data_IF_636351631507
#
_entry.id   IF_636351631507
#
_cell.length_a   1.000
_cell.length_b   1.000
_cell.length_c   1.000
_cell.angle_alpha   90.00
_cell.angle_beta   90.00
_cell.angle_gamma   90.00
#
_symmetry.space_group_name_H-M   'P 1'
#
loop_
_entity.id
_entity.type
_entity.pdbx_description
1 polymer ?
#
# COMPACT_ATOMS: atom_id res chain seq x y z
N UNK A 1 9.77 -10.79 -16.90
CA UNK A 1 9.54 -9.33 -17.29
C UNK A 1 10.59 -8.42 -18.31
N UNK A 2 10.69 -7.91 -19.52
CA UNK A 2 11.46 -7.39 -20.08
C UNK A 2 12.07 -6.34 -19.35
N UNK A 3 11.80 -5.28 -18.25
CA UNK A 3 12.60 -4.82 -17.81
C UNK A 3 13.68 -5.40 -16.53
N UNK A 4 13.56 -6.84 -16.56
CA UNK A 4 14.75 -7.60 -15.78
C UNK A 4 15.53 -8.46 -16.54
N UNK A 5 14.87 -9.43 -17.59
CA UNK A 5 15.57 -10.18 -18.59
C UNK A 5 15.33 -9.38 -20.00
N UNK A 6 15.27 -8.61 -20.25
CA UNK A 6 15.11 -8.02 -21.71
C UNK A 6 14.00 -8.30 -22.47
N UNK A 7 13.22 -9.19 -22.03
CA UNK A 7 11.85 -10.44 -22.45
C UNK A 7 10.89 -10.65 -22.01
N UNK A 8 9.69 -10.68 -22.06
CA UNK A 8 8.20 -11.13 -21.54
C UNK A 8 8.24 -12.78 -21.45
N UNK A 9 7.93 -13.18 -20.53
CA UNK A 9 7.89 -14.73 -20.48
C UNK A 9 9.23 -15.62 -20.09
N UNK A 10 10.08 -14.64 -20.16
CA UNK A 10 11.72 -15.33 -19.61
C UNK A 10 12.07 -14.77 -18.72
N UNK A 11 12.52 -15.97 -17.93
CA UNK A 11 13.14 -16.08 -16.54
C UNK A 11 14.60 -15.91 -16.91
N UNK A 12 14.78 -15.86 -17.75
CA UNK A 12 16.76 -15.63 -17.69
C UNK A 12 17.33 -16.87 -16.41
N UNK A 13 18.09 -15.78 -16.14
CA UNK A 13 19.08 -16.66 -15.36
C UNK A 13 18.82 -16.52 -14.22
N UNK A 14 17.61 -16.03 -13.70
CA UNK A 14 17.38 -15.34 -12.09
C UNK A 14 17.01 -17.04 -11.75
N UNK A 15 17.41 -17.43 -10.82
CA UNK A 15 17.27 -18.71 -10.10
C UNK A 15 16.25 -18.49 -8.39
N UNK A 16 15.27 -17.31 -8.91
CA UNK A 16 14.37 -16.48 -7.77
C UNK A 16 13.71 -16.27 -8.29
N UNK A 17 12.49 -15.88 -7.57
CA UNK A 17 10.95 -14.98 -7.40
C UNK A 17 11.15 -13.80 -7.16
N UNK A 18 11.42 -12.90 -7.80
CA UNK A 18 11.82 -11.11 -7.80
C UNK A 18 10.60 -10.98 -6.72
N UNK A 19 9.14 -11.33 -7.13
CA UNK A 19 8.25 -10.71 -5.73
C UNK A 19 8.42 -11.36 -4.32
N UNK A 20 8.61 -12.91 -4.14
CA UNK A 20 9.17 -13.49 -3.00
C UNK A 20 10.18 -12.99 -2.36
N UNK A 21 11.51 -12.59 -3.63
CA UNK A 21 13.04 -11.85 -2.58
C UNK A 21 12.35 -10.55 -2.20
N UNK A 22 11.49 -9.75 -2.66
CA UNK A 22 11.17 -8.53 -2.49
C UNK A 22 10.78 -8.14 -1.38
N UNK A 23 9.67 -9.59 -1.04
CA UNK A 23 8.79 -9.10 0.21
C UNK A 23 9.76 -9.99 1.58
N UNK A 24 10.22 -10.88 1.50
CA UNK A 24 11.08 -11.48 2.43
C UNK A 24 12.78 -10.30 2.60
N UNK A 25 12.82 -10.00 2.22
CA UNK A 25 13.92 -8.39 2.25
C UNK A 25 13.16 -7.13 3.12
N UNK A 26 12.27 -7.24 2.84
CA UNK A 26 11.16 -5.69 3.38
C UNK A 26 11.04 -6.30 4.59
N UNK A 27 10.41 -7.57 4.94
CA UNK A 27 9.78 -8.19 6.10
C UNK A 27 11.01 -8.12 6.82
N UNK A 28 12.48 -8.81 6.94
CA UNK A 28 13.72 -8.73 7.49
C UNK A 28 14.05 -7.52 8.38
N UNK A 29 13.17 -6.58 7.42
CA UNK A 29 13.67 -5.31 8.54
C UNK A 29 12.55 -4.35 8.48
N UNK A 30 11.54 -5.24 9.36
CA UNK A 30 10.39 -5.17 10.18
C UNK A 30 9.61 -3.87 9.34
N UNK A 31 9.34 -3.44 7.86
CA UNK A 31 8.65 -3.08 6.97
C UNK A 31 7.74 -4.12 6.58
N UNK A 32 6.38 -3.46 6.02
CA UNK A 32 5.14 -3.88 5.37
C UNK A 32 5.24 -3.91 4.06
N UNK A 33 5.04 -4.87 3.15
CA UNK A 33 5.12 -4.82 1.85
C UNK A 33 3.53 -5.20 1.23
N UNK A 34 3.33 -3.80 -0.11
CA UNK A 34 1.89 -3.23 -0.51
C UNK A 34 2.41 -3.73 -2.14
N UNK A 35 1.72 -5.21 -2.34
CA UNK A 35 1.96 -5.09 -4.00
C UNK A 35 1.10 -4.44 -4.84
N UNK A 36 2.04 -3.39 -5.25
CA UNK A 36 1.03 -2.44 -6.68
C UNK A 36 0.67 -3.27 -7.61
N UNK A 37 -0.64 -2.99 -7.83
CA UNK A 37 -1.19 -3.63 -8.96
C UNK A 37 -1.81 -2.55 -9.84
N UNK A 38 -1.67 -1.81 -11.72
CA UNK A 38 -2.29 -1.07 -12.14
C UNK A 38 -3.47 -1.96 -12.95
N UNK A 39 -5.09 -1.91 -12.83
CA UNK A 39 -5.61 -2.95 -13.02
C UNK A 39 -5.82 -2.77 -15.10
N UNK A 40 -5.97 -1.82 -15.24
CA UNK A 40 -6.38 -1.56 -17.06
C UNK A 40 -5.06 -1.64 -18.16
N UNK A 41 -3.95 -0.84 -17.46
CA UNK A 41 -3.26 -0.66 -18.56
C UNK A 41 -2.69 -2.22 -19.00
N UNK A 42 -3.01 -2.33 -20.16
CA UNK A 42 -2.67 -3.61 -21.26
C UNK A 42 -1.14 -3.09 -21.47
N UNK A 43 -0.68 -2.00 -22.28
CA UNK A 43 0.87 -1.82 -23.17
C UNK A 43 1.12 -0.51 -22.23
N UNK A 44 2.58 -0.36 -23.11
CA UNK A 44 3.03 1.20 -22.15
C UNK A 44 3.09 1.48 -23.88
N UNK A 45 2.76 1.15 -24.87
CA UNK A 45 2.74 2.20 -25.91
C UNK A 45 2.03 1.34 -27.24
N UNK A 46 2.03 1.61 -28.02
CA UNK A 46 1.37 0.65 -29.20
C UNK A 46 2.17 -0.13 -30.26
N UNK A 47 3.50 -0.15 -29.37
CA UNK A 47 4.70 -1.38 -30.08
C UNK A 47 4.28 -2.54 -29.32
N UNK A 48 3.55 -3.84 -30.13
CA UNK A 48 2.92 -4.72 -29.63
C UNK A 48 3.69 -5.98 -29.86
N UNK A 49 4.95 -5.67 -30.97
CA UNK A 49 5.63 -7.04 -31.22
C UNK A 49 6.26 -7.53 -30.01
N UNK A 50 6.94 -6.50 -29.30
CA UNK A 50 7.65 -7.17 -27.71
C UNK A 50 6.79 -7.85 -27.07
N UNK A 51 5.69 -7.86 -27.35
CA UNK A 51 4.60 -8.79 -25.78
C UNK A 51 4.89 -10.68 -26.19
N UNK A 52 4.82 -10.52 -24.98
CA UNK A 52 5.04 -12.14 -25.03
C UNK A 52 3.50 -13.07 -25.91
N UNK A 53 3.87 -14.24 -26.56
CA UNK A 53 2.78 -15.36 -27.07
C UNK A 53 1.61 -15.22 -26.25
N UNK A 54 1.68 -15.40 -25.04
CA UNK A 54 0.72 -15.66 -24.00
C UNK A 54 0.56 -14.26 -23.40
N UNK A 55 0.24 -13.28 -23.72
CA UNK A 55 -0.07 -11.98 -23.05
C UNK A 55 -1.14 -11.56 -23.80
N UNK A 56 -2.45 -11.15 -22.78
CA UNK A 56 -3.37 -10.98 -22.92
C UNK A 56 -3.95 -10.21 -23.68
N UNK A 57 -3.42 -9.47 -24.41
CA UNK A 57 -3.62 -8.22 -25.91
C UNK A 57 -3.65 -9.45 -27.02
N UNK A 58 -2.88 -10.41 -27.16
CA UNK A 58 -2.55 -11.43 -28.35
C UNK A 58 -3.89 -12.42 -27.86
N UNK A 59 -4.15 -12.86 -26.84
CA UNK A 59 -5.06 -14.20 -26.44
C UNK A 59 -6.56 -13.65 -26.07
N UNK A 60 -6.93 -12.30 -26.38
CA UNK A 60 -7.79 -11.69 -25.82
C UNK A 60 -7.47 -10.36 -26.94
N UNK A 61 -8.03 -10.08 -27.66
CA UNK A 61 -7.91 -8.69 -27.86
C UNK A 61 -9.24 -8.26 -28.24
N UNK A 62 -10.78 -8.64 -27.74
CA UNK A 62 -11.74 -8.25 -28.03
C UNK A 62 -12.15 -7.72 -26.65
N UNK A 63 -11.10 -8.08 -25.68
CA UNK A 63 -10.60 -7.11 -24.12
C UNK A 63 -9.91 -5.81 -24.53
N UNK A 64 -9.44 -5.72 -25.50
CA UNK A 64 -8.64 -4.41 -25.38
C UNK A 64 -9.20 -3.20 -26.79
N UNK A 65 -9.25 -1.79 -25.80
CA UNK A 65 -9.77 -0.62 -26.01
C UNK A 65 -7.87 0.19 -26.42
N UNK A 66 -7.65 0.45 -27.76
CA UNK A 66 -6.89 1.06 -27.77
C UNK A 66 -7.15 2.62 -27.84
N UNK A 67 -6.38 3.44 -26.96
CA UNK A 67 -6.35 4.90 -26.51
C UNK A 67 -5.20 5.93 -26.06
N UNK A 68 -5.29 6.85 -27.09
CA UNK A 68 -3.91 7.47 -27.24
C UNK A 68 -2.53 6.85 -27.66
N UNK A 69 -2.16 6.40 -27.35
CA UNK A 69 -0.50 5.57 -27.64
C UNK A 69 -0.46 3.90 -27.03
N UNK A 70 -1.61 3.69 -26.03
CA UNK A 70 -1.77 2.52 -25.60
C UNK A 70 -2.92 1.66 -25.66
N UNK A 71 -2.70 0.60 -25.24
CA UNK A 71 -4.10 -0.37 -25.06
C UNK A 71 -4.48 -0.67 -23.80
N UNK A 72 -5.73 -0.28 -23.54
CA UNK A 72 -6.63 -0.76 -21.89
C UNK A 72 -7.54 -1.82 -22.18
N UNK A 73 -7.18 -2.68 -21.33
CA UNK A 73 -8.48 -3.50 -21.10
C UNK A 73 -9.24 -2.59 -20.67
N UNK A 74 -10.55 -3.00 -21.26
CA UNK A 74 -12.02 -2.87 -21.49
C UNK A 74 -12.64 -2.99 -19.68
N UNK A 75 -13.00 -2.14 -19.19
CA UNK A 75 -13.66 -2.06 -17.51
C UNK A 75 -14.82 -2.70 -17.72
N UNK A 76 -15.37 -2.14 -19.02
CA UNK A 76 -17.29 -2.83 -18.89
C UNK A 76 -17.56 -4.48 -18.93
N UNK A 77 -16.15 -5.08 -19.70
CA UNK A 77 -16.72 -6.51 -19.75
C UNK A 77 -16.43 -7.26 -18.09
N UNK A 78 -17.43 -8.53 -18.25
CA UNK A 78 -17.21 -8.74 -17.19
C UNK A 78 -16.29 -9.58 -16.82
N UNK A 79 -15.68 -10.14 -18.12
CA UNK A 79 -14.58 -11.47 -18.32
C UNK A 79 -13.18 -10.53 -17.75
N UNK A 80 -12.98 -9.11 -18.39
CA UNK A 80 -11.86 -8.52 -17.37
C UNK A 80 -11.84 -8.29 -16.25
N UNK A 81 -13.17 -8.22 -15.49
CA UNK A 81 -13.22 -7.93 -14.63
C UNK A 81 -12.60 -9.25 -13.27
N UNK A 82 -13.39 -10.36 -13.94
CA UNK A 82 -13.09 -11.79 -13.33
C UNK A 82 -11.26 -11.95 -13.57
N UNK A 83 -10.84 -12.01 -14.54
CA UNK A 83 -9.58 -12.44 -14.84
C UNK A 83 -8.33 -11.69 -13.74
N UNK A 84 -8.97 -9.61 -13.90
CA UNK A 84 -8.26 -8.95 -12.84
C UNK A 84 -8.34 -9.59 -11.41
N UNK A 85 -9.32 -9.96 -10.78
CA UNK A 85 -9.84 -10.36 -9.47
C UNK A 85 -8.76 -11.26 -9.57
N UNK A 86 -8.95 -12.83 -10.54
CA UNK A 86 -7.92 -13.76 -10.12
C UNK A 86 -6.56 -13.55 -10.40
N UNK A 87 -6.16 -12.52 -11.21
CA UNK A 87 -4.64 -12.10 -10.51
C UNK A 87 -4.10 -11.71 -9.01
N UNK A 88 -5.25 -10.89 -9.13
CA UNK A 88 -4.87 -10.42 -7.60
C UNK A 88 -5.33 -11.53 -6.39
N UNK A 89 -6.12 -12.30 -6.78
CA UNK A 89 -6.71 -13.59 -6.14
C UNK A 89 -5.02 -14.59 -6.25
N UNK A 90 -4.32 -14.45 -7.11
CA UNK A 90 -3.41 -15.61 -7.17
C UNK A 90 -2.11 -14.81 -6.43
N UNK A 91 -1.90 -13.40 -5.97
CA UNK A 91 -0.80 -12.69 -5.68
C UNK A 91 -0.92 -13.18 -4.15
N UNK A 92 -2.61 -12.48 -3.56
CA UNK A 92 -2.82 -12.80 -2.39
C UNK A 92 -2.48 -14.32 -1.60
N UNK A 93 -3.07 -15.25 -2.75
CA UNK A 93 -2.94 -16.85 -2.40
C UNK A 93 -1.33 -17.08 -1.70
N UNK A 94 -0.36 -17.00 -3.33
CA UNK A 94 0.59 -17.19 -3.30
C UNK A 94 2.17 -16.68 -2.52
N UNK A 95 1.78 -15.60 -2.02
CA UNK A 95 3.02 -14.57 -1.93
C UNK A 95 2.55 -14.32 -0.40
N UNK A 96 3.44 -13.71 0.68
CA UNK A 96 3.47 -13.12 1.73
C UNK A 96 2.97 -11.48 1.97
N UNK A 97 2.30 -11.08 0.99
CA UNK A 97 2.16 -9.69 1.46
C UNK A 97 1.43 -9.21 2.35
N UNK A 98 1.39 -7.68 3.00
CA UNK A 98 0.56 -7.23 3.76
C UNK A 98 -0.53 -6.38 3.62
N UNK A 99 -0.36 -6.09 1.90
CA UNK A 99 -1.23 -5.29 1.31
C UNK A 99 -1.39 -5.19 -0.40
N UNK A 100 -2.23 -5.20 -1.00
CA UNK A 100 -2.57 -5.13 -2.13
C UNK A 100 -3.15 -3.48 -2.51
N UNK A 101 -2.20 -2.68 -3.52
CA UNK A 101 -2.39 -1.27 -3.79
C UNK A 101 -2.76 -1.05 -5.25
N UNK A 102 -3.75 -0.36 -5.50
CA UNK A 102 -4.19 0.53 -6.25
C UNK A 102 -3.67 1.63 -6.75
N UNK A 103 -3.09 2.55 -7.90
CA UNK A 103 -3.57 3.84 -7.93
C UNK A 103 -4.42 4.42 -8.28
N UNK A 104 -4.61 5.33 -9.10
CA UNK A 104 -5.24 6.12 -10.10
C UNK A 104 -5.52 6.05 -11.46
N UNK A 105 -5.00 4.57 -12.08
CA UNK A 105 -5.36 4.49 -13.25
C UNK A 105 -6.46 3.57 -13.46
N UNK A 106 -7.57 4.27 -13.56
CA UNK A 106 -9.22 3.18 -13.75
C UNK A 106 -9.26 3.61 -15.65
N UNK A 107 -10.43 4.23 -15.81
CA UNK A 107 -10.38 4.65 -17.34
C UNK A 107 -9.16 5.87 -17.57
N UNK A 108 -8.29 5.96 -18.72
CA UNK A 108 -7.74 6.63 -18.62
C UNK A 108 -7.62 8.50 -18.50
N UNK A 109 -6.54 8.84 -18.59
CA UNK A 109 -6.61 10.43 -18.92
C UNK A 109 -7.37 11.13 -19.58
N UNK A 110 -8.46 11.82 -19.74
CA UNK A 110 -8.61 12.34 -21.31
C UNK A 110 -7.46 13.18 -21.95
N UNK A 111 -7.93 12.60 -23.54
CA UNK A 111 -6.99 12.97 -24.28
C UNK A 111 -8.15 13.98 -25.26
N UNK A 112 -7.70 14.95 -25.45
CA UNK A 112 -8.13 15.84 -26.27
C UNK A 112 -8.60 15.29 -27.91
N UNK A 113 -10.27 15.25 -27.71
CA UNK A 113 -10.18 14.66 -29.41
C UNK A 113 -10.07 13.43 -29.60
N UNK A 114 -9.94 12.34 -28.46
CA UNK A 114 -10.00 10.90 -28.12
C UNK A 114 -11.47 10.35 -27.51
N UNK A 115 -11.62 9.31 -28.53
CA UNK A 115 -12.88 8.91 -27.29
C UNK A 115 -12.38 7.41 -26.80
N UNK A 116 -12.99 7.34 -25.84
CA UNK A 116 -12.56 5.72 -24.94
C UNK A 116 -13.95 5.34 -25.70
N UNK A 117 -13.77 3.80 -26.66
CA UNK A 117 -14.37 3.19 -27.28
C UNK A 117 -14.83 1.92 -26.74
N UNK A 118 -15.55 2.55 -25.88
CA UNK A 118 -16.65 1.11 -25.06
C UNK A 118 -17.99 1.66 -25.47
N UNK A 119 -18.50 1.53 -26.55
CA UNK A 119 -19.91 1.73 -27.01
C UNK A 119 -20.87 0.69 -26.91
N UNK A 120 -19.78 -0.55 -27.93
CA UNK A 120 -20.44 -1.80 -27.61
C UNK A 120 -21.16 -2.18 -26.31
N UNK A 121 -19.49 -2.09 -25.51
CA UNK A 121 -19.99 -3.15 -24.49
C UNK A 121 -20.98 -2.10 -23.74
N UNK A 122 -21.23 -1.03 -23.41
CA UNK A 122 -21.91 -0.20 -22.95
C UNK A 122 -23.44 -0.52 -23.11
N UNK A 123 -23.95 -0.64 -24.56
CA UNK A 123 -24.55 -0.76 -25.09
C UNK A 123 -25.25 -2.37 -25.31
N UNK A 124 -24.44 -3.45 -24.40
CA UNK A 124 -24.64 -4.99 -24.24
C UNK A 124 -24.90 -5.17 -22.67
N UNK A 125 -23.90 -4.20 -21.99
CA UNK A 125 -24.18 -4.45 -20.63
C UNK A 125 -24.59 -3.13 -19.63
N UNK A 126 -24.78 -1.95 -20.76
CA UNK A 126 -25.38 -0.82 -19.53
C UNK A 126 -27.05 -1.51 -19.45
N UNK A 127 -27.23 -0.76 -18.18
CA UNK A 127 -28.78 -0.65 -17.77
C UNK A 127 -29.66 0.53 -18.61
N UNK A 128 -31.13 0.15 -18.77
CA UNK A 128 -31.87 0.92 -19.34
C UNK A 128 -31.81 2.49 -18.70
N UNK A 129 -31.39 2.98 -17.94
CA UNK A 129 -31.97 4.29 -17.20
C UNK A 129 -30.49 4.50 -16.24
N UNK A 130 -29.37 3.97 -16.97
CA UNK A 130 -28.33 4.03 -16.03
C UNK A 130 -27.12 4.99 -17.50
N UNK A 131 -26.92 6.32 -16.84
CA UNK A 131 -25.74 7.00 -17.62
C UNK A 131 -25.00 6.42 -17.85
N UNK A 132 -23.91 6.78 -19.50
CA UNK A 132 -22.78 5.84 -19.56
C UNK A 132 -21.56 6.13 -18.77
N UNK A 133 -21.46 7.36 -18.29
CA UNK A 133 -20.83 7.69 -17.18
C UNK A 133 -21.18 7.21 -15.52
N UNK A 134 -22.35 6.60 -15.39
CA UNK A 134 -22.80 6.15 -13.97
C UNK A 134 -22.32 4.83 -14.59
N UNK A 135 -22.00 3.79 -15.55
CA UNK A 135 -22.23 2.65 -16.10
C UNK A 135 -20.67 2.74 -15.77
N UNK A 136 -19.56 3.26 -16.19
CA UNK A 136 -18.34 3.57 -16.32
C UNK A 136 -18.21 3.17 -14.68
N UNK A 137 -18.29 3.95 -14.07
CA UNK A 137 -18.40 4.37 -12.40
C UNK A 137 -18.60 2.56 -11.50
N UNK A 138 -19.80 2.24 -11.77
CA UNK A 138 -20.02 0.86 -11.69
C UNK A 138 -18.92 0.17 -11.72
N UNK A 139 -18.95 -0.17 -13.02
CA UNK A 139 -17.89 -0.81 -13.84
C UNK A 139 -16.24 -0.81 -12.55
N UNK A 140 -16.00 0.15 -12.17
CA UNK A 140 -14.62 0.38 -11.84
C UNK A 140 -15.25 -0.43 -10.51
N UNK A 141 -16.41 0.27 -9.50
CA UNK A 141 -16.69 0.13 -8.43
C UNK A 141 -16.87 -1.34 -8.04
N UNK A 142 -17.58 -2.13 -9.03
CA UNK A 142 -17.33 -3.51 -9.18
C UNK A 142 -16.30 -4.35 -9.30
N UNK A 143 -15.08 -4.11 -9.61
CA UNK A 143 -13.54 -4.39 -9.57
C UNK A 143 -13.54 -4.37 -8.22
N UNK A 144 -13.60 -3.21 -7.26
CA UNK A 144 -13.07 -2.55 -6.06
C UNK A 144 -13.80 -3.56 -5.12
N UNK A 145 -15.06 -3.95 -5.56
CA UNK A 145 -15.97 -4.16 -4.61
C UNK A 145 -15.04 -6.12 -5.05
N UNK A 146 -15.36 -6.52 -5.88
CA UNK A 146 -14.70 -7.89 -5.89
C UNK A 146 -13.38 -8.21 -5.33
N UNK A 147 -12.38 -7.13 -5.96
CA UNK A 147 -11.07 -7.33 -5.35
C UNK A 147 -11.02 -7.57 -3.89
N UNK A 148 -11.67 -6.70 -3.20
CA UNK A 148 -11.73 -6.35 -1.49
C UNK A 148 -12.25 -8.05 -0.70
N UNK A 149 -13.76 -8.40 -1.92
CA UNK A 149 -14.02 -9.86 -1.07
C UNK A 149 -13.34 -10.87 -1.60
N UNK A 150 -12.16 -10.82 -2.35
CA UNK A 150 -11.44 -11.75 -2.64
C UNK A 150 -10.35 -11.45 -1.87
N UNK A 151 -9.44 -10.92 -1.53
CA UNK A 151 -8.60 -10.43 -0.26
C UNK A 151 -9.11 -11.22 0.76
N UNK A 152 -10.38 -10.34 1.43
CA UNK A 152 -10.69 -10.81 2.61
C UNK A 152 -11.37 -12.42 2.88
N UNK A 153 -11.70 -12.72 1.45
CA UNK A 153 -11.83 -14.30 1.95
C UNK A 153 -10.43 -15.29 2.51
N UNK A 154 -9.49 -14.50 1.57
CA UNK A 154 -8.22 -15.81 1.29
C UNK A 154 -7.02 -15.30 2.60
N UNK A 155 -7.16 -13.83 2.63
CA UNK A 155 -6.31 -13.68 3.57
C UNK A 155 -7.25 -11.85 4.32
N UNK A 156 -7.66 -12.00 5.54
CA UNK A 156 -8.22 -10.97 6.10
C UNK A 156 -7.21 -9.78 6.45
N UNK A 157 -6.32 -10.58 7.12
CA UNK A 157 -5.55 -9.19 7.64
C UNK A 157 -4.75 -8.08 6.20
N UNK A 158 -4.79 -9.31 4.99
CA UNK A 158 -4.14 -8.43 3.81
C UNK A 158 -5.19 -7.13 3.54
N UNK A 159 -4.47 -5.84 3.42
CA UNK A 159 -4.89 -4.83 3.70
C UNK A 159 -5.28 -4.33 1.62
N UNK A 160 -6.36 -3.65 1.30
CA UNK A 160 -6.63 -3.39 0.42
C UNK A 160 -6.56 -1.86 0.37
N UNK A 161 -5.81 -1.25 -0.53
CA UNK A 161 -5.74 0.33 -0.35
C UNK A 161 -5.53 1.07 -1.67
N UNK A 162 -5.91 2.28 -1.99
CA UNK A 162 -6.43 2.86 -3.50
C UNK A 162 -5.17 4.47 -3.37
N UNK A 163 -5.02 4.71 -3.64
CA UNK A 163 -4.37 5.98 -4.45
C UNK A 163 -4.79 6.92 -5.04
N UNK A 164 -6.13 7.42 -5.19
CA UNK A 164 -6.69 8.02 -6.43
C UNK A 164 -6.40 9.23 -6.13
N UNK A 165 -6.50 9.86 -7.39
CA UNK A 165 -6.08 11.58 -7.84
C UNK A 165 -6.55 12.54 -6.67
N UNK A 166 -5.55 13.47 -6.26
CA UNK A 166 -5.77 14.21 -5.32
C UNK A 166 -6.89 15.13 -5.20
N UNK A 167 -8.13 15.32 -6.55
CA UNK A 167 -9.36 15.54 -6.44
C UNK A 167 -10.66 14.63 -7.02
N UNK A 168 -11.38 14.54 -6.01
CA UNK A 168 -12.42 13.76 -6.16
C UNK A 168 -13.21 14.57 -7.39
N UNK A 169 -14.15 15.79 -6.97
CA UNK A 169 -14.43 16.81 -7.84
C UNK A 169 -14.09 18.39 -7.39
N UNK A 170 -14.64 19.12 -8.16
CA UNK A 170 -14.44 20.16 -8.22
C UNK A 170 -15.64 21.18 -7.54
N UNK A 171 -15.68 21.98 -6.33
CA UNK A 171 -16.69 22.51 -5.97
C UNK A 171 -17.90 23.35 -6.81
N UNK A 172 -16.70 24.00 -8.08
CA UNK A 172 -17.70 24.68 -9.07
C UNK A 172 -18.69 23.57 -9.97
N UNK A 173 -18.33 22.09 -9.86
CA UNK A 173 -19.27 21.44 -10.69
C UNK A 173 -19.86 20.28 -9.74
N UNK A 174 -19.67 20.25 -8.29
CA UNK A 174 -20.42 19.80 -7.33
C UNK A 174 -20.25 19.93 -6.31
N UNK A 175 -20.94 21.09 -5.23
CA UNK A 175 -20.79 21.48 -3.87
C UNK A 175 -20.18 20.55 -2.78
N UNK A 176 -20.47 19.42 -2.68
CA UNK A 176 -19.67 18.62 -2.10
C UNK A 176 -18.39 18.47 -2.32
N UNK A 177 -17.64 18.97 -3.46
CA UNK A 177 -16.06 18.63 -4.14
C UNK A 177 -15.32 19.56 -3.40
N UNK A 178 -14.15 19.53 -3.48
CA UNK A 178 -13.02 20.62 -2.74
C UNK A 178 -12.92 21.35 -3.68
N UNK A 179 -12.65 22.86 -2.89
CA UNK A 179 -12.26 24.13 -3.50
C UNK A 179 -10.99 23.66 -4.07
N UNK A 180 -11.25 24.15 -5.28
CA UNK A 180 -10.47 23.62 -6.50
C UNK A 180 -10.98 23.92 -7.63
N UNK A 181 -9.60 23.85 -8.27
CA UNK A 181 -10.11 23.91 -9.81
C UNK A 181 -8.73 22.85 -10.92
N UNK A 182 -9.29 22.35 -10.50
CA UNK A 182 -7.97 20.56 -11.13
C UNK A 182 -8.85 20.79 -12.56
N UNK A 183 -8.10 20.69 -13.99
CA UNK A 183 -8.61 19.83 -15.13
C UNK A 183 -8.94 18.76 -15.37
N UNK A 184 -8.94 17.96 -14.61
CA UNK A 184 -9.52 16.52 -14.03
C UNK A 184 -9.48 16.20 -12.47
N UNK A 185 -10.36 15.11 -12.46
CA UNK A 185 -11.31 15.09 -11.12
C UNK A 185 -11.50 13.43 -11.39
N UNK A 186 -11.23 12.48 -10.17
CA UNK A 186 -11.70 11.33 -10.08
C UNK A 186 -12.89 11.17 -10.58
N UNK A 187 -13.83 11.45 -10.19
CA UNK A 187 -15.56 10.87 -10.36
C UNK A 187 -15.79 11.46 -12.09
N UNK A 188 -15.40 12.70 -12.12
CA UNK A 188 -16.07 12.95 -13.42
C UNK A 188 -15.39 12.18 -14.97
N UNK A 189 -13.99 12.36 -14.88
CA UNK A 189 -13.00 11.97 -16.00
C UNK A 189 -12.28 10.76 -16.09
N UNK A 190 -12.06 10.07 -14.51
CA UNK A 190 -11.18 8.65 -14.52
C UNK A 190 -12.30 7.26 -14.30
N UNK A 191 -13.57 8.34 -13.76
CA UNK A 191 -14.55 7.27 -13.75
C UNK A 191 -14.50 6.28 -12.10
N UNK A 192 -13.39 7.12 -11.49
CA UNK A 192 -13.18 6.43 -9.92
C UNK A 192 -13.95 6.96 -8.69
N UNK A 193 -15.01 6.59 -8.08
CA UNK A 193 -15.32 6.68 -7.09
C UNK A 193 -15.01 6.81 -5.57
N UNK A 194 -13.98 6.62 -4.93
CA UNK A 194 -13.31 6.51 -3.65
C UNK A 194 -14.65 6.92 -2.58
N UNK A 195 -15.20 7.95 -2.68
CA UNK A 195 -16.11 8.35 -1.56
C UNK A 195 -16.98 7.07 -1.15
N UNK A 196 -17.95 6.61 -2.44
CA UNK A 196 -18.63 5.29 -2.75
C UNK A 196 -17.63 4.12 -1.95
N UNK A 197 -16.31 4.01 -2.06
CA UNK A 197 -15.89 2.54 -1.69
C UNK A 197 -15.27 2.89 -0.36
N UNK A 198 -14.93 4.00 0.52
CA UNK A 198 -14.67 4.23 1.61
C UNK A 198 -16.26 4.22 2.30
N UNK A 199 -17.69 4.71 1.71
CA UNK A 199 -18.56 4.09 2.51
C UNK A 199 -19.05 2.97 2.54
N UNK A 200 -18.68 2.09 1.30
CA UNK A 200 -19.33 0.70 1.25
C UNK A 200 -18.24 -0.12 2.32
N UNK A 201 -16.91 0.09 3.10
CA UNK A 201 -16.24 -0.14 3.42
C UNK A 201 -14.89 -1.36 2.74
N UNK A 202 -15.44 -1.26 1.25
CA UNK A 202 -14.24 -1.87 0.33
C UNK A 202 -12.98 -1.51 -0.04
N UNK A 203 -12.51 -0.61 1.10
CA UNK A 203 -10.76 0.02 1.59
C UNK A 203 -10.40 0.11 2.45
N UNK A 204 -9.65 -0.45 2.95
CA UNK A 204 -8.93 -0.38 4.70
C UNK A 204 -8.18 1.04 4.28
N UNK A 205 -8.19 1.20 3.34
CA UNK A 205 -7.37 2.63 3.36
C UNK A 205 -7.37 3.87 1.89
N UNK A 206 -7.14 5.11 1.93
CA UNK A 206 -7.11 5.92 1.00
C UNK A 206 -6.43 6.66 0.90
N UNK A 207 -5.27 6.89 -0.25
CA UNK A 207 -4.16 7.81 -0.39
C UNK A 207 -4.24 8.49 -1.62
N UNK A 208 -4.81 9.80 -1.21
CA UNK A 208 -5.19 10.82 -2.55
C UNK A 208 -3.75 11.25 -2.81
N UNK A 209 -2.99 11.79 -4.30
CA UNK A 209 -2.30 12.31 -4.36
C UNK A 209 -2.44 13.74 -4.23
N UNK A 210 -1.83 14.25 -3.15
CA UNK A 210 -2.00 15.68 -3.20
C UNK A 210 -0.52 16.05 -3.47
N UNK A 211 -0.15 16.02 -4.69
CA UNK A 211 0.52 16.57 -5.20
C UNK A 211 1.05 17.82 -5.71
N UNK A 212 0.60 18.92 -5.28
CA UNK A 212 0.43 20.20 -5.21
C UNK A 212 1.59 20.73 -3.92
N UNK A 213 2.02 21.88 -3.79
CA UNK A 213 2.63 22.72 -3.29
C UNK A 213 1.40 23.16 -2.19
N UNK A 214 1.78 23.49 -0.73
CA UNK A 214 1.31 23.75 0.19
C UNK A 214 -0.45 25.10 -0.11
N UNK A 215 0.43 25.82 -0.74
CA UNK A 215 -0.77 27.16 -1.13
C UNK A 215 -1.23 27.20 -2.75
N UNK A 216 -0.85 26.37 -2.98
CA UNK A 216 -0.75 26.12 -5.03
C UNK A 216 -2.45 26.56 -5.13
N UNK A 217 -2.86 27.47 -5.81
CA UNK A 217 -4.21 28.23 -5.59
C UNK A 217 -5.23 27.25 -6.40
N UNK A 218 -5.06 26.62 -7.65
CA UNK A 218 -6.16 25.70 -8.39
C UNK A 218 -6.03 24.62 -7.64
N UNK A 219 -4.90 23.88 -6.94
CA UNK A 219 -5.77 22.60 -6.25
C UNK A 219 -4.46 22.79 -4.53
N UNK A 220 -5.12 23.29 -4.02
CA UNK A 220 -3.76 23.70 -2.68
C UNK A 220 -3.40 22.35 -1.90
N UNK A 221 -2.84 21.95 -1.34
CA UNK A 221 -2.66 20.86 -0.26
C UNK A 221 -3.11 20.97 0.82
N UNK A 222 -3.06 21.89 1.31
CA UNK A 222 -3.94 22.70 2.70
C UNK A 222 -5.41 22.45 2.75
N UNK A 223 -5.72 23.09 1.49
CA UNK A 223 -7.65 22.89 1.38
C UNK A 223 -7.96 20.97 1.14
N UNK A 224 -7.08 20.35 0.41
CA UNK A 224 -7.19 18.71 -0.23
C UNK A 224 -7.11 18.13 0.79
N UNK A 225 -6.14 18.13 1.75
CA UNK A 225 -5.74 17.52 3.11
C UNK A 225 -7.24 17.86 3.91
N UNK A 226 -7.58 18.83 4.23
CA UNK A 226 -8.72 19.55 5.09
C UNK A 226 -10.19 18.80 4.61
N UNK A 227 -10.04 18.72 2.90
CA UNK A 227 -11.44 18.21 2.55
C UNK A 227 -11.78 16.45 3.09
N UNK A 228 -10.25 15.84 2.33
CA UNK A 228 -10.27 14.42 2.30
C UNK A 228 -10.53 13.97 4.11
N UNK A 229 -9.59 14.84 5.09
CA UNK A 229 -9.65 14.38 6.49
C UNK A 229 -11.09 14.26 6.74
N UNK A 230 -12.40 15.40 6.37
CA UNK A 230 -13.31 15.57 6.61
C UNK A 230 -14.54 14.94 5.75
N UNK A 231 -14.10 14.82 4.80
CA UNK A 231 -15.14 13.80 4.09
C UNK A 231 -15.16 11.89 4.04
N UNK A 232 -13.81 11.52 4.38
CA UNK A 232 -13.67 10.15 4.17
C UNK A 232 -13.37 10.12 6.10
N UNK A 233 -14.14 10.42 6.77
CA UNK A 233 -13.66 10.29 8.10
C UNK A 233 -13.22 8.77 9.17
N UNK A 234 -14.11 7.52 8.02
CA UNK A 234 -14.17 6.09 8.82
C UNK A 234 -12.89 5.43 8.02
N UNK A 235 -12.52 5.82 7.13
CA UNK A 235 -11.67 5.05 6.50
C UNK A 235 -9.87 5.63 6.60
N UNK A 236 -9.20 4.99 6.57
CA UNK A 236 -7.77 5.70 7.01
C UNK A 236 -7.16 6.35 5.27
N UNK A 237 -6.72 7.28 6.24
CA UNK A 237 -6.13 8.31 5.18
C UNK A 237 -4.33 8.34 5.43
N UNK A 238 -3.71 8.05 3.92
CA UNK A 238 -1.83 8.21 3.68
C UNK A 238 -2.76 9.34 3.00
N UNK A 239 -1.70 10.30 3.04
CA UNK A 239 -1.27 11.67 1.74
C UNK A 239 -0.31 11.80 1.21
N UNK A 240 -0.31 11.19 -0.31
CA UNK A 240 0.50 11.27 -1.58
C UNK A 240 1.49 12.29 -1.41
N UNK A 241 2.66 12.54 -1.19
CA UNK A 241 3.34 13.20 -1.59
C UNK A 241 3.71 13.27 -2.82
N UNK A 242 4.23 14.30 -3.37
CA UNK A 242 4.75 14.50 -4.39
C UNK A 242 6.43 14.58 -4.34
N UNK A 243 7.03 14.01 -3.59
CA UNK A 243 8.72 14.20 -3.95
C UNK A 243 9.45 14.30 -5.31
N UNK A 244 8.94 13.80 -6.14
CA UNK A 244 9.35 13.74 -7.50
C UNK A 244 9.38 15.29 -7.88
N UNK A 245 8.57 16.05 -6.94
CA UNK A 245 8.95 18.02 -7.73
C UNK A 245 9.67 18.33 -7.13
N UNK A 246 9.89 17.96 -6.36
CA UNK A 246 11.05 18.97 -5.49
C UNK A 246 12.07 19.21 -6.80
N UNK A 247 12.29 20.91 -6.54
CA UNK A 247 13.35 21.48 -7.48
C UNK A 247 12.82 20.88 -8.80
N UNK A 248 11.94 20.31 -9.54
CA UNK A 248 11.33 19.81 -10.63
C UNK A 248 10.40 20.33 -10.99
N UNK A 249 9.83 21.49 -10.56
CA UNK A 249 8.39 22.27 -10.84
C UNK A 249 8.66 23.45 -11.10
N UNK A 250 7.34 23.93 -12.53
CA UNK A 250 7.08 25.14 -12.10
C UNK A 250 7.11 26.15 -11.16
N UNK A 251 6.60 25.27 -10.27
CA UNK A 251 5.76 26.27 -9.00
C UNK A 251 6.94 26.40 -7.97
N UNK A 252 7.51 27.60 -7.84
CA UNK A 252 8.75 27.52 -7.34
C UNK A 252 8.70 27.01 -5.34
N UNK A 253 7.72 27.12 -4.88
CA UNK A 253 7.62 26.87 -3.80
C UNK A 253 8.27 25.35 -3.70
N UNK A 254 8.23 24.82 -4.64
CA UNK A 254 8.96 23.44 -4.56
C UNK A 254 10.43 23.41 -4.46
N UNK A 255 10.84 24.72 -4.84
CA UNK A 255 12.46 25.30 -4.73
C UNK A 255 12.72 25.73 -3.09
N UNK A 256 11.95 25.23 -2.35
CA UNK A 256 12.08 25.29 -0.65
C UNK A 256 12.26 23.71 -0.16
N UNK A 257 13.30 23.41 0.03
CA UNK A 257 13.72 21.93 0.71
C UNK A 257 13.21 21.53 2.04
N UNK A 258 12.07 23.00 2.85
CA UNK A 258 11.13 22.63 3.90
C UNK A 258 9.54 22.45 3.26
N UNK A 259 9.04 22.31 1.86
CA UNK A 259 7.86 22.36 1.08
C UNK A 259 7.33 20.72 1.99
N UNK A 260 7.88 20.00 1.55
CA UNK A 260 7.27 18.49 1.80
C UNK A 260 7.77 18.36 3.14
N UNK A 261 8.41 18.39 4.54
CA UNK A 261 8.30 18.64 5.96
C UNK A 261 7.39 19.51 6.22
N UNK A 262 7.36 20.64 5.77
CA UNK A 262 5.66 21.19 6.16
C UNK A 262 4.62 20.86 5.86
N UNK A 263 4.09 19.94 4.53
CA UNK A 263 3.48 19.25 4.25
C UNK A 263 3.25 17.87 5.59
N UNK A 264 3.83 17.55 5.70
CA UNK A 264 4.21 16.32 6.75
C UNK A 264 3.49 17.29 7.93
N UNK A 265 3.81 17.87 8.64
CA UNK A 265 4.05 18.89 9.58
C UNK A 265 2.41 18.99 9.94
N UNK A 266 1.60 19.57 8.47
CA UNK A 266 0.76 19.66 8.14
C UNK A 266 -0.46 18.24 8.34
N UNK A 267 -0.01 17.52 8.01
CA UNK A 267 -0.58 16.52 8.27
C UNK A 267 -0.84 15.93 9.49
N UNK A 268 1.04 16.07 10.15
CA UNK A 268 0.57 15.42 11.67
C UNK A 268 -0.72 16.38 12.70
N UNK A 269 -0.73 17.39 12.10
CA UNK A 269 -1.85 18.54 13.16
C UNK A 269 -3.29 18.13 12.50
N UNK A 270 -3.54 17.61 11.73
CA UNK A 270 -4.92 17.52 10.99
C UNK A 270 -4.98 15.92 11.73
N UNK A 271 -6.56 15.85 12.04
CA UNK A 271 -6.96 14.64 12.71
C UNK A 271 -7.70 13.94 11.36
N UNK A 272 -7.97 12.91 11.59
CA UNK A 272 -8.13 11.83 11.01
C UNK A 272 -6.70 11.50 9.48
N UNK A 273 -5.88 11.86 9.39
CA UNK A 273 -4.88 11.63 8.83
C UNK A 273 -3.60 10.93 9.62
N UNK A 274 -3.32 9.39 9.47
CA UNK A 274 -2.30 8.45 10.15
C UNK A 274 -1.33 8.09 8.96
N UNK A 275 -1.18 9.45 7.96
CA UNK A 275 0.68 8.56 7.42
C UNK A 275 0.36 9.39 6.10
N UNK A 276 1.62 8.95 5.44
CA UNK A 276 2.07 9.44 3.63
C UNK A 276 2.98 8.72 3.17
N UNK A 277 2.36 8.97 2.10
CA UNK A 277 3.03 7.83 0.88
C UNK A 277 3.80 8.92 0.28
N UNK A 278 5.36 8.32 -0.14
CA UNK A 278 5.89 9.47 -0.86
C UNK A 278 6.37 8.62 -2.58
N UNK A 279 5.63 10.11 -3.38
CA UNK A 279 6.07 9.45 -5.18
C UNK A 279 7.15 10.43 -5.58
N UNK A 280 8.25 9.45 -4.99
CA UNK A 280 8.72 8.03 -5.47
C UNK A 280 9.69 7.73 -4.23
N UNK A 281 10.22 6.50 -3.87
CA UNK A 281 11.23 6.29 -3.34
C UNK A 281 12.70 6.76 -3.90
N UNK A 282 12.75 6.57 -5.10
CA UNK A 282 13.87 7.36 -6.41
C UNK A 282 14.03 8.26 -5.93
N UNK A 283 12.69 9.16 -6.47
CA UNK A 283 13.16 11.31 -6.48
C UNK A 283 13.44 11.38 -4.83
N UNK A 284 12.79 10.74 -4.17
CA UNK A 284 13.37 11.51 -2.26
C UNK A 284 14.72 10.87 -1.97
N UNK A 285 14.75 9.49 -2.12
CA UNK A 285 15.96 8.32 -1.30
C UNK A 285 17.24 9.29 -2.03
N UNK A 286 17.70 9.22 -3.37
CA UNK A 286 18.35 8.96 -4.50
C UNK A 286 18.75 10.68 -4.87
N UNK A 287 17.59 11.45 -5.39
CA UNK A 287 17.69 12.98 -5.85
C UNK A 287 17.49 13.79 -4.69
N UNK A 288 16.69 13.61 -3.66
CA UNK A 288 16.75 14.70 -3.10
C UNK A 288 17.21 14.51 -1.65
N UNK A 289 18.30 13.92 -1.41
CA UNK A 289 19.02 13.48 -0.27
C UNK A 289 19.20 14.55 1.07
N UNK A 290 19.28 15.68 1.09
CA UNK A 290 19.20 16.66 1.83
C UNK A 290 17.42 17.03 2.55
N UNK A 291 17.13 16.74 1.60
CA UNK A 291 15.02 16.70 2.26
C UNK A 291 14.91 15.17 3.38
N UNK A 292 15.42 14.27 2.40
CA UNK A 292 14.99 12.71 3.36
C UNK A 292 15.81 13.01 4.66
N UNK A 293 17.14 12.95 4.49
CA UNK A 293 17.75 13.69 5.55
C UNK A 293 17.12 14.49 6.82
N UNK A 294 16.58 15.55 6.56
CA UNK A 294 16.00 16.70 7.19
C UNK A 294 14.55 15.77 7.90
N UNK A 295 13.81 15.00 7.07
CA UNK A 295 12.63 14.19 7.28
C UNK A 295 12.79 13.10 8.57
N UNK A 296 14.54 12.47 8.08
CA UNK A 296 14.39 11.19 8.98
C UNK A 296 15.32 12.08 10.48
N UNK A 297 15.68 13.02 10.14
CA UNK A 297 16.17 14.14 11.33
C UNK A 297 15.15 14.02 12.37
N UNK A 298 14.18 14.96 11.96
CA UNK A 298 13.13 16.19 12.38
C UNK A 298 11.76 15.38 12.62
N UNK A 299 11.38 14.62 11.47
CA UNK A 299 10.03 14.17 11.54
C UNK A 299 9.90 12.73 12.02
N UNK A 300 10.79 11.32 11.48
CA UNK A 300 10.42 10.21 11.21
C UNK A 300 12.14 9.80 12.05
N UNK A 301 12.16 10.70 13.54
CA UNK A 301 13.85 10.14 13.86
C UNK A 301 13.68 9.00 15.01
N UNK A 302 12.45 8.37 14.49
CA UNK A 302 12.25 7.26 15.66
C UNK A 302 11.79 6.00 15.16
N UNK A 303 12.26 4.63 15.16
CA UNK A 303 11.41 3.73 14.43
C UNK A 303 9.89 3.79 14.98
N UNK A 304 9.06 3.45 13.82
CA UNK A 304 7.81 3.44 14.28
C UNK A 304 7.22 1.77 13.85
N UNK A 305 5.88 1.35 14.63
CA UNK A 305 5.56 0.39 14.31
C UNK A 305 4.79 0.48 12.45
N UNK A 306 4.27 -0.30 11.99
CA UNK A 306 3.48 -0.41 10.63
C UNK A 306 2.39 -0.01 11.43
N UNK A 307 1.13 0.69 11.16
CA UNK A 307 -0.10 1.03 11.45
C UNK A 307 -0.98 -0.39 12.23
N UNK A 308 -1.48 -0.37 13.16
CA UNK A 308 -2.58 -1.28 13.48
C UNK A 308 -3.58 -1.66 12.67
N UNK A 309 -4.02 -3.22 11.86
CA UNK A 309 -5.07 -3.28 11.02
C UNK A 309 -6.39 -3.43 12.19
N UNK A 310 -7.34 -3.64 11.84
CA UNK A 310 -8.81 -3.68 13.11
C UNK A 310 -9.19 -5.39 12.95
N UNK A 311 -8.69 -5.81 13.80
CA UNK A 311 -8.90 -7.32 13.74
C UNK A 311 -10.86 -7.34 13.86
N UNK A 312 -11.32 -8.51 13.68
CA UNK A 312 -12.81 -8.52 13.57
C UNK A 312 -13.10 -8.84 15.25
N UNK A 313 -12.14 -9.42 15.94
CA UNK A 313 -12.28 -9.68 17.17
C UNK A 313 -10.46 -8.81 17.88
N UNK A 314 -10.87 -8.08 18.94
CA UNK A 314 -9.94 -7.79 19.89
C UNK A 314 -9.74 -8.66 21.19
N UNK A 315 -9.06 -10.11 20.57
CA UNK A 315 -8.29 -11.04 21.86
C UNK A 315 -7.36 -11.14 21.95
N UNK A 316 -6.91 -10.68 22.82
CA UNK A 316 -5.27 -10.68 23.42
C UNK A 316 -4.87 -12.06 22.86
N UNK A 317 -3.83 -12.10 21.73
CA UNK A 317 -3.29 -13.64 21.47
C UNK A 317 -2.78 -13.92 22.57
N UNK A 318 -3.25 -15.64 22.45
CA UNK A 318 -2.62 -16.63 23.81
C UNK A 318 -1.05 -16.65 23.52
N UNK A 319 -0.10 -16.77 24.46
CA UNK A 319 1.12 -17.03 24.37
C UNK A 319 1.51 -18.19 23.70
N UNK A 320 2.30 -18.21 22.83
CA UNK A 320 3.13 -19.88 22.59
C UNK A 320 3.75 -20.49 23.48
N UNK A 321 3.81 -21.70 23.06
CA UNK A 321 4.81 -22.21 23.92
C UNK A 321 6.25 -22.70 23.65
N UNK A 322 7.15 -22.53 23.64
CA UNK A 322 8.50 -22.16 22.96
C UNK A 322 9.56 -23.15 23.87
N UNK A 323 10.81 -23.92 23.04
CA UNK A 323 11.80 -24.05 23.36
C UNK A 323 12.79 -23.32 23.22
N UNK A 324 13.50 -23.14 24.15
CA UNK A 324 15.05 -21.91 24.17
C UNK A 324 16.43 -22.89 24.17
N UNK A 325 17.12 -22.67 23.15
CA UNK A 325 18.26 -23.23 23.10
C UNK A 325 19.72 -22.41 23.11
N UNK A 326 20.19 -22.60 24.10
CA UNK A 326 21.39 -21.02 23.92
C UNK A 326 22.79 -22.22 23.41
N UNK A 327 23.08 -21.54 23.10
CA UNK A 327 24.41 -21.58 21.98
C UNK A 327 25.89 -20.55 22.23
N UNK A 328 27.05 -21.07 22.28
CA UNK A 328 28.27 -19.85 21.83
C UNK A 328 27.65 -18.28 21.55
N UNK A 329 27.13 -18.56 19.73
CA UNK A 329 27.36 -18.02 18.87
C UNK A 329 25.28 -16.70 18.88
N UNK A 330 24.64 -17.73 19.28
CA UNK A 330 23.16 -17.88 18.85
C UNK A 330 22.01 -18.25 20.26
N UNK A 331 21.02 -17.94 20.58
CA UNK A 331 19.83 -18.30 21.01
C UNK A 331 19.09 -18.66 20.01
N UNK A 332 18.68 -19.83 20.06
CA UNK A 332 17.54 -20.98 19.42
C UNK A 332 15.96 -20.53 19.79
N UNK A 333 15.17 -20.40 19.47
CA UNK A 333 13.68 -20.36 19.99
C UNK A 333 12.97 -21.42 18.87
N UNK A 334 12.33 -22.19 19.29
CA UNK A 334 11.39 -23.28 18.62
C UNK A 334 9.96 -22.79 19.18
N UNK A 335 9.03 -22.12 18.50
CA UNK A 335 7.37 -22.23 18.79
C UNK A 335 7.01 -23.46 18.29
N UNK A 336 6.14 -23.89 19.78
CA UNK A 336 5.94 -25.60 19.35
C UNK A 336 4.26 -26.03 19.59
N UNK A 337 3.68 -24.41 19.11
CA UNK A 337 2.40 -24.31 18.89
C UNK A 337 2.54 -24.14 17.39
N UNK A 338 1.91 -24.65 16.29
CA UNK A 338 2.17 -24.47 14.65
C UNK A 338 1.28 -23.57 14.29
N UNK A 339 0.08 -24.02 15.60
CA UNK A 339 -0.97 -23.16 15.29
C UNK A 339 -1.47 -22.10 15.34
N UNK A 340 -0.18 -21.24 16.20
CA UNK A 340 0.52 -19.81 16.26
C UNK A 340 0.87 -19.42 15.23
N UNK A 341 0.46 -18.25 14.62
CA UNK A 341 1.24 -17.38 13.46
C UNK A 341 1.46 -16.67 14.01
N UNK A 342 2.94 -15.73 14.33
CA UNK A 342 2.99 -14.80 14.78
C UNK A 342 4.00 -13.92 13.56
N UNK A 343 3.62 -12.87 13.40
CA UNK A 343 4.73 -12.00 11.92
C UNK A 343 5.71 -11.78 12.86
N UNK A 344 5.93 -10.85 13.74
CA UNK A 344 7.04 -10.60 14.85
C UNK A 344 7.40 -11.08 16.59
N UNK A 345 8.58 -11.47 16.64
CA UNK A 345 9.09 -11.44 18.14
C UNK A 345 9.64 -10.42 18.11
N UNK A 346 9.01 -9.27 19.16
CA UNK A 346 9.96 -8.30 19.58
C UNK A 346 10.45 -8.74 21.32
N UNK A 347 12.21 -8.86 21.35
CA UNK A 347 12.97 -9.19 22.17
C UNK A 347 13.64 -8.00 23.24
N UNK A 348 12.74 -8.13 24.42
CA UNK A 348 13.88 -7.09 25.28
C UNK A 348 14.79 -7.84 26.29
N UNK A 349 15.95 -7.49 26.69
CA UNK A 349 16.90 -8.18 27.72
C UNK A 349 17.29 -7.21 28.68
N UNK A 350 17.53 -7.57 30.04
CA UNK A 350 18.07 -6.90 31.14
C UNK A 350 18.89 -7.76 31.72
N UNK A 351 19.64 -7.04 32.46
CA UNK A 351 20.86 -7.37 33.40
C UNK A 351 20.18 -8.15 35.01
N UNK A 352 19.19 -7.33 35.69
CA UNK A 352 18.44 -7.88 36.62
C UNK A 352 16.78 -7.89 36.36
N UNK A 353 16.53 -9.28 37.16
CA UNK A 353 15.37 -9.39 37.13
C UNK A 353 13.91 -8.56 37.35
N UNK A 354 14.14 -7.44 38.25
CA UNK A 354 13.63 -6.42 38.90
C UNK A 354 13.13 -5.47 37.91
N UNK A 355 14.43 -4.96 36.89
CA UNK A 355 14.11 -4.08 35.62
C UNK A 355 13.25 -4.79 34.29
N UNK A 356 13.05 -6.01 33.93
CA UNK A 356 11.89 -6.62 33.61
C UNK A 356 10.55 -6.32 34.05
N UNK A 357 10.24 -6.02 35.37
CA UNK A 357 9.15 -5.52 35.93
C UNK A 357 8.21 -4.04 35.99
N UNK A 358 9.85 -2.85 35.43
CA UNK A 358 9.20 -1.51 36.20
C UNK A 358 9.48 -0.79 34.78
N UNK A 359 9.85 -1.20 33.26
CA UNK A 359 10.14 -0.61 31.58
C UNK A 359 9.15 -1.26 30.93
N UNK A 360 7.52 -1.47 31.25
CA UNK A 360 6.39 -1.64 30.20
C UNK A 360 6.32 -0.80 29.06
N UNK A 361 7.06 0.19 28.68
CA UNK A 361 6.24 1.15 27.96
C UNK A 361 7.66 2.15 27.53
N UNK A 362 8.88 1.32 27.50
CA UNK A 362 10.22 2.00 26.22
C UNK A 362 10.22 0.56 25.36
N UNK A 363 9.35 0.60 24.15
CA UNK A 363 9.82 0.26 22.72
C UNK A 363 11.77 0.73 22.48
N UNK A 364 12.27 -0.69 23.12
CA UNK A 364 13.74 -0.82 23.00
C UNK A 364 13.75 -2.62 22.59
N UNK A 365 13.42 -3.07 22.63
CA UNK A 365 13.02 -4.93 22.06
C UNK A 365 13.71 -4.96 20.52
N UNK A 366 14.62 -5.38 20.04
CA UNK A 366 14.80 -6.11 18.83
C UNK A 366 13.91 -6.43 18.69
N UNK A 367 13.14 -6.66 17.23
CA UNK A 367 12.22 -6.92 16.60
C UNK A 367 12.30 -8.04 15.55
N UNK A 368 12.55 -8.98 15.00
CA UNK A 368 12.71 -10.30 14.55
C UNK A 368 11.03 -10.91 13.54
N UNK A 369 11.46 -10.91 12.24
CA UNK A 369 10.06 -11.44 11.82
C UNK A 369 10.58 -12.97 11.89
N UNK A 370 9.22 -13.30 11.97
CA UNK A 370 9.17 -14.70 11.92
C UNK A 370 8.68 -15.22 10.82
N UNK A 371 8.10 -14.62 9.82
CA UNK A 371 6.94 -14.71 8.81
C UNK A 371 6.32 -16.21 9.16
N UNK A 372 6.22 -16.77 8.42
CA UNK A 372 5.65 -18.57 8.25
C UNK A 372 6.35 -19.21 9.59
N UNK A 373 7.54 -19.10 9.44
CA UNK A 373 8.61 -19.41 10.97
C UNK A 373 8.09 -20.28 11.92
N UNK A 374 7.70 -21.10 12.33
CA UNK A 374 7.90 -22.08 13.57
C UNK A 374 9.69 -21.59 14.44
N UNK A 375 10.43 -21.42 14.02
CA UNK A 375 11.73 -21.32 14.50
C UNK A 375 12.60 -20.21 13.90
N UNK A 376 13.24 -19.65 15.09
CA UNK A 376 13.93 -17.97 14.94
C UNK A 376 15.34 -18.10 15.87
N UNK A 377 16.09 -17.34 15.60
CA UNK A 377 17.24 -17.19 16.60
C UNK A 377 17.68 -15.90 16.63
N UNK A 378 18.79 -15.50 17.49
CA UNK A 378 18.81 -14.30 17.69
C UNK A 378 20.80 -14.26 18.40
N UNK A 379 21.61 -13.55 17.58
CA UNK A 379 22.92 -13.75 17.81
C UNK A 379 22.93 -12.98 19.29
N UNK A 380 23.73 -13.86 20.38
CA UNK A 380 23.61 -14.00 21.89
C UNK A 380 24.77 -12.56 21.95
N UNK A 381 25.78 -11.57 21.25
CA UNK A 381 26.31 -10.60 20.76
C UNK A 381 25.15 -9.32 21.36
N UNK A 382 23.97 -9.75 20.38
CA UNK A 382 23.44 -8.47 20.48
C UNK A 382 22.36 -8.10 21.76
N UNK A 383 22.83 -9.16 22.47
CA UNK A 383 21.79 -9.08 24.23
C UNK A 383 22.76 -8.88 24.69
N UNK A 384 24.13 -8.45 24.55
CA UNK A 384 25.39 -7.41 25.37
C UNK A 384 25.09 -7.82 26.74
N UNK A 385 25.13 -9.15 27.09
CA UNK A 385 25.45 -9.49 28.41
C UNK A 385 24.29 -9.37 29.24
N UNK A 386 22.98 -8.94 28.81
CA UNK A 386 21.52 -9.34 29.62
C UNK A 386 21.43 -10.53 29.46
N UNK A 387 21.21 -11.06 30.60
CA UNK A 387 20.55 -12.44 31.42
C UNK A 387 19.39 -12.85 31.33
N UNK A 388 18.65 -11.83 31.40
CA UNK A 388 17.00 -11.84 31.47
C UNK A 388 16.46 -11.51 30.46
N UNK A 389 15.29 -12.14 29.56
CA UNK A 389 14.72 -11.72 28.40
C UNK A 389 13.46 -11.67 28.53
N UNK A 390 12.50 -10.62 27.68
CA UNK A 390 10.98 -10.55 28.10
C UNK A 390 10.61 -10.34 26.31
N UNK A 391 10.04 -11.65 25.42
CA UNK A 391 9.67 -12.16 24.20
C UNK A 391 8.04 -11.59 24.35
N UNK A 392 7.69 -11.01 23.54
CA UNK A 392 6.23 -10.60 22.81
C UNK A 392 6.33 -10.99 21.68
N UNK A 393 4.93 -11.30 21.05
CA UNK A 393 4.70 -12.05 19.79
C UNK A 393 3.29 -11.37 19.58
N UNK A 394 3.73 -10.81 18.12
CA UNK A 394 2.63 -9.87 17.56
C UNK A 394 1.99 -10.64 16.60
N UNK A 395 0.76 -10.68 16.48
CA UNK A 395 0.25 -11.36 14.83
C UNK A 395 -0.08 -10.69 14.24
N UNK A 396 -0.59 -10.64 12.92
CA UNK A 396 -0.92 -9.99 11.40
C UNK A 396 -1.60 -9.25 11.93
N UNK A 397 -2.69 -8.82 12.58
CA UNK A 397 -3.35 -7.77 13.23
C UNK A 397 -2.81 -6.95 13.93
N UNK A 398 -1.70 -7.25 14.31
CA UNK A 398 -0.37 -6.45 15.13
C UNK A 398 -0.97 -6.49 16.54
N UNK A 399 -2.06 -7.54 16.94
CA UNK A 399 -2.10 -7.97 18.34
C UNK A 399 -1.21 -8.39 19.00
N UNK A 400 -0.69 -7.71 20.51
CA UNK A 400 0.34 -8.33 21.17
C UNK A 400 0.36 -9.78 22.38
N UNK A 401 0.63 -10.54 22.32
CA UNK A 401 0.77 -11.64 23.26
C UNK A 401 1.32 -10.91 24.99
N UNK A 402 0.61 -11.62 25.71
CA UNK A 402 1.50 -11.03 27.27
C UNK A 402 2.82 -11.91 27.10
N UNK A 403 3.99 -10.83 27.80
CA UNK A 403 5.06 -11.12 27.84
C UNK A 403 5.80 -12.00 28.23
N UNK A 404 6.42 -12.93 27.36
CA UNK A 404 7.01 -14.22 28.25
C UNK A 404 8.41 -14.11 28.46
N UNK A 405 8.62 -14.57 29.58
CA UNK A 405 9.67 -13.95 30.30
C UNK A 405 10.92 -15.06 30.44
N UNK A 406 11.74 -14.80 29.95
CA UNK A 406 13.35 -16.27 30.22
C UNK A 406 14.53 -16.05 30.95
N UNK A 407 14.88 -16.70 31.62
CA UNK A 407 16.14 -16.47 31.57
C UNK A 407 17.20 -17.21 30.94
N UNK A 408 18.59 -16.47 30.89
CA UNK A 408 19.53 -17.14 29.76
C UNK A 408 20.24 -18.26 31.07
N UNK A 409 20.78 -19.29 31.22
CA UNK A 409 21.66 -19.99 31.54
C UNK A 409 23.25 -19.01 32.20
#
# INVERSE_FOLDING_TARGET
SRYLTGKEGDMGDLNTDPLAWMITETHKRGMEFHAWLNPYRATFDLQTDLLAPDHDFLQHPEWMIPYGEKYYYNPGLPEVQQHLVAVVSEVVAKYDIDGIHFDDYFYPYRIQGELFDDSTTYTAYGKPDQTREDWRRSNISSLIQQTHETIKALKPWVQFGISPFGVWRNASTDPSGSDTRAGQTNYDHLFADPLEWSRQGWVDYLAPQLYWSLDYAPASHRKLLSWWATTVPQTRLYIGNGAYKIRNNRDKAWDNKKEIPEQLILGRKTKNIQGNIFFSAGSLMKTNRDVARFIRKNIYAYPAFPPSIPAPEKTQPRRPKIKMRETRDYLYFDLLDESLRFQFAEISGFRQKEQARKKINQNRGKRIYLGELSKFRVPVKSLQGKKYLEIVFIDRYRQKTKPLKLQRN
#
